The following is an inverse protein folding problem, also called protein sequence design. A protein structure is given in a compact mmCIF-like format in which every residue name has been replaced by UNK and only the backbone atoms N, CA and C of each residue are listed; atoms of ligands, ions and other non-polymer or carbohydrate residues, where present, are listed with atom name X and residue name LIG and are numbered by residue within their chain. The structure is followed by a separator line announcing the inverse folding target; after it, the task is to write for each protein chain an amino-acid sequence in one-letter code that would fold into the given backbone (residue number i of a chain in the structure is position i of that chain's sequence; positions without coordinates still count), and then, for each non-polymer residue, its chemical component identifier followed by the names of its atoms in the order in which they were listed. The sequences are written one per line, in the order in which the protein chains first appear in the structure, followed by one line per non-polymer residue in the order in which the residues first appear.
data_IF_193571376780
#
_entry.id   IF_193571376780
#
_cell.length_a   1.000
_cell.length_b   1.000
_cell.length_c   1.000
_cell.angle_alpha   90.00
_cell.angle_beta   90.00
_cell.angle_gamma   90.00
#
_symmetry.space_group_name_H-M   'P 1'
#
loop_
_entity.id
_entity.type
_entity.pdbx_description
1 polymer ?
#
# COMPACT_ATOMS: atom_id res chain seq x y z
N UNK A 1 10.89 -29.97 -3.10
CA UNK A 1 11.03 -28.83 -2.25
C UNK A 1 11.31 -27.22 -3.09
N UNK A 2 10.66 -26.31 -3.61
CA UNK A 2 10.82 -25.12 -4.22
C UNK A 2 11.04 -24.27 -2.91
N UNK A 3 12.13 -23.61 -2.59
CA UNK A 3 12.55 -22.42 -1.48
C UNK A 3 11.19 -21.26 -2.60
N UNK A 4 10.48 -20.55 -1.60
CA UNK A 4 9.88 -19.57 -1.63
C UNK A 4 11.20 -18.34 -1.60
N UNK A 5 11.27 -18.11 -2.94
CA UNK A 5 12.64 -16.79 -3.05
C UNK A 5 11.54 -15.63 -3.28
N UNK A 6 12.62 -15.29 -1.66
CA UNK A 6 12.12 -13.64 -1.36
C UNK A 6 12.01 -13.17 -3.06
N UNK A 7 11.30 -12.65 -3.58
CA UNK A 7 11.24 -11.53 -4.68
C UNK A 7 11.83 -10.34 -4.40
N UNK A 8 13.49 -10.28 -4.71
CA UNK A 8 14.27 -9.35 -4.59
C UNK A 8 13.65 -8.24 -5.53
N UNK A 9 13.68 -7.29 -5.05
CA UNK A 9 12.77 -5.46 -5.66
C UNK A 9 14.31 -5.51 -6.41
N UNK A 10 13.65 -5.12 -8.42
CA UNK A 10 14.31 -4.40 -8.85
C UNK A 10 15.05 -3.59 -8.76
N UNK A 11 16.05 -3.01 -8.18
CA UNK A 11 16.86 -1.04 -7.86
C UNK A 11 16.69 -0.54 -9.15
N UNK A 12 16.82 -1.14 -10.11
CA UNK A 12 16.92 -0.35 -11.43
C UNK A 12 15.23 0.00 -11.87
N UNK A 13 14.35 -1.20 -11.55
CA UNK A 13 13.11 -0.75 -12.07
C UNK A 13 12.88 0.98 -10.92
N UNK A 14 12.72 0.90 -9.56
CA UNK A 14 13.00 1.73 -8.75
C UNK A 14 13.03 3.14 -9.13
N UNK A 15 14.70 2.71 -9.47
CA UNK A 15 15.40 4.17 -9.89
C UNK A 15 14.74 4.92 -11.01
N UNK A 16 14.18 4.03 -11.96
CA UNK A 16 14.28 4.10 -13.55
C UNK A 16 12.12 5.13 -13.07
N UNK A 17 11.83 4.27 -12.11
CA UNK A 17 10.52 5.14 -11.96
C UNK A 17 10.24 5.97 -11.08
N UNK A 18 11.34 6.44 -10.38
CA UNK A 18 11.59 7.88 -9.35
C UNK A 18 11.94 8.69 -10.22
N UNK A 19 12.75 8.40 -11.48
CA UNK A 19 12.99 9.38 -12.25
C UNK A 19 12.09 9.85 -13.36
N UNK A 20 11.52 9.08 -14.04
CA UNK A 20 10.32 9.40 -14.48
C UNK A 20 9.13 9.93 -13.81
N UNK A 21 8.94 9.68 -12.50
CA UNK A 21 7.90 10.69 -11.41
C UNK A 21 8.60 12.03 -11.31
N UNK A 22 9.95 12.43 -11.31
CA UNK A 22 10.38 13.62 -10.78
C UNK A 22 10.68 14.35 -12.17
N UNK A 23 10.49 13.71 -13.52
CA UNK A 23 10.26 14.25 -14.50
C UNK A 23 8.54 14.16 -14.83
N UNK A 24 7.48 15.14 -13.93
CA UNK A 24 6.17 15.18 -13.54
C UNK A 24 5.53 13.84 -14.82
N UNK A 25 6.13 12.42 -15.29
CA UNK A 25 5.24 11.78 -15.88
C UNK A 25 4.06 11.28 -15.09
N UNK A 26 2.55 11.49 -15.10
CA UNK A 26 1.80 10.79 -14.51
C UNK A 26 1.71 9.28 -13.87
N UNK A 27 1.41 8.44 -13.41
CA UNK A 27 1.64 7.15 -13.06
C UNK A 27 1.01 6.42 -13.69
N UNK A 28 0.12 6.45 -14.57
CA UNK A 28 -0.58 6.21 -15.39
C UNK A 28 0.62 5.53 -16.67
N UNK A 29 1.36 6.93 -17.35
CA UNK A 29 2.65 6.71 -18.24
C UNK A 29 3.50 5.96 -17.67
N UNK A 30 4.11 6.19 -16.32
CA UNK A 30 5.11 5.66 -15.43
C UNK A 30 5.18 4.28 -16.10
N UNK A 31 3.73 3.40 -15.65
CA UNK A 31 3.50 2.08 -16.09
C UNK A 31 3.79 1.59 -17.27
N UNK A 32 3.46 2.86 -18.64
CA UNK A 32 3.60 1.91 -19.74
C UNK A 32 4.68 2.56 -19.94
N UNK A 33 5.71 3.18 -19.92
CA UNK A 33 7.21 3.12 -20.30
C UNK A 33 7.59 1.79 -19.17
N UNK A 34 7.66 1.76 -18.04
CA UNK A 34 8.60 0.32 -17.73
C UNK A 34 7.97 -0.72 -18.07
N UNK A 35 6.85 -1.03 -18.73
CA UNK A 35 6.77 -1.92 -19.20
C UNK A 35 6.76 -2.54 -21.03
N UNK A 36 7.13 -1.21 -21.29
CA UNK A 36 7.57 -1.05 -22.63
C UNK A 36 9.30 -1.23 -22.31
N UNK A 37 10.22 -1.06 -21.67
CA UNK A 37 11.38 -1.00 -21.47
C UNK A 37 11.61 -2.53 -21.08
N UNK A 38 10.42 -3.19 -20.67
CA UNK A 38 10.85 -4.28 -20.49
C UNK A 38 11.03 -5.29 -19.37
N UNK A 39 10.58 -4.55 -18.24
CA UNK A 39 10.37 -4.78 -17.19
C UNK A 39 9.48 -5.84 -16.45
N UNK A 40 9.58 -6.47 -15.48
CA UNK A 40 8.69 -7.29 -15.30
C UNK A 40 6.97 -7.08 -14.42
N UNK A 41 6.23 -7.46 -15.95
CA UNK A 41 4.64 -7.11 -15.41
C UNK A 41 4.06 -6.89 -13.59
N UNK A 42 4.48 -8.34 -13.38
CA UNK A 42 4.20 -7.80 -11.47
C UNK A 42 5.18 -7.03 -10.60
N UNK A 43 6.19 -7.00 -11.28
CA UNK A 43 6.81 -5.88 -10.01
C UNK A 43 6.59 -4.53 -11.04
N UNK A 44 6.06 -4.34 -11.80
CA UNK A 44 5.70 -2.76 -12.41
C UNK A 44 4.20 -2.77 -11.43
N UNK A 45 3.46 -3.70 -11.64
CA UNK A 45 2.05 -3.47 -10.85
C UNK A 45 2.14 -3.03 -9.44
N UNK A 46 2.82 -4.19 -9.08
CA UNK A 46 3.68 -3.98 -7.43
C UNK A 46 3.58 -2.39 -7.13
N UNK A 47 4.70 -1.85 -7.99
CA UNK A 47 5.54 -0.65 -7.63
C UNK A 47 4.78 0.56 -7.95
N UNK A 48 3.63 0.75 -8.92
CA UNK A 48 2.69 1.50 -9.07
C UNK A 48 1.56 1.36 -8.23
N UNK A 49 0.94 0.58 -7.87
CA UNK A 49 0.23 0.44 -6.64
C UNK A 49 0.62 0.80 -5.39
N UNK A 50 1.95 0.99 -5.10
CA UNK A 50 2.43 1.29 -3.95
C UNK A 50 2.72 2.71 -3.89
N UNK A 51 3.23 3.47 -5.08
CA UNK A 51 3.10 4.58 -5.30
C UNK A 51 2.00 5.67 -5.58
N UNK A 52 1.39 4.71 -6.11
CA UNK A 52 -0.06 5.11 -6.31
C UNK A 52 -0.80 5.40 -4.78
N UNK A 53 -0.73 4.52 -3.74
CA UNK A 53 -0.98 4.66 -2.31
C UNK A 53 -0.09 5.99 -1.39
N UNK A 54 0.75 6.08 -1.81
CA UNK A 54 1.55 7.24 -1.61
C UNK A 54 1.16 8.37 -2.13
N UNK A 55 1.18 8.31 -3.38
CA UNK A 55 0.30 9.77 -4.02
C UNK A 55 -1.10 10.19 -3.39
N UNK A 56 -2.09 8.85 -3.28
CA UNK A 56 -3.13 9.25 -2.60
C UNK A 56 -3.41 9.68 -1.20
N UNK A 57 -2.15 9.69 -0.82
CA UNK A 57 -2.42 10.32 0.87
C UNK A 57 -2.87 12.07 0.87
N UNK A 58 -2.59 12.33 -0.28
CA UNK A 58 -2.87 13.65 -0.11
C UNK A 58 -4.23 14.07 0.37
N UNK A 59 -5.44 13.04 -0.01
CA UNK A 59 -7.09 13.13 -0.17
C UNK A 59 -7.15 13.02 1.20
N UNK A 60 -7.90 13.59 1.59
CA UNK A 60 -8.78 12.77 3.20
C UNK A 60 -10.01 12.27 2.16
N UNK A 61 -9.53 10.81 3.34
CA UNK A 61 -10.60 9.77 3.15
C UNK A 61 -11.91 10.10 3.95
N UNK A 62 -13.12 9.59 3.07
CA UNK A 62 -14.41 9.76 3.49
C UNK A 62 -14.56 8.96 4.43
N UNK A 63 -15.50 8.88 5.53
CA UNK A 63 -16.16 7.88 6.59
C UNK A 63 -17.11 7.32 5.80
N UNK A 64 -17.04 6.12 5.52
CA UNK A 64 -18.60 5.84 5.25
C UNK A 64 -18.64 3.96 5.89
N UNK A 65 -19.89 3.74 5.90
CA UNK A 65 -20.71 2.24 6.82
C UNK A 65 -19.60 0.98 6.25
N UNK A 66 -18.73 1.43 4.98
CA UNK A 66 -18.07 0.39 4.65
C UNK A 66 -16.58 0.40 4.48
N UNK A 67 -16.40 1.22 5.61
CA UNK A 67 -14.62 1.44 5.76
C UNK A 67 -14.65 1.08 7.40
N UNK A 68 -13.27 0.19 7.97
CA UNK A 68 -13.08 -0.02 9.06
C UNK A 68 -11.42 0.52 9.35
N UNK A 69 -12.04 1.50 10.65
CA UNK A 69 -10.74 2.36 11.18
C UNK A 69 -10.08 1.95 11.63
N UNK A 70 -8.68 1.42 11.75
CA UNK A 70 -7.78 0.87 12.87
C UNK A 70 -6.97 2.40 13.57
N UNK A 71 -7.24 2.09 14.77
CA UNK A 71 -6.66 3.02 15.64
C UNK A 71 -5.42 2.89 16.19
N UNK A 72 -4.25 3.19 15.92
CA UNK A 72 -2.93 2.60 16.53
C UNK A 72 -2.54 3.51 17.53
N UNK A 73 -2.03 2.61 18.35
CA UNK A 73 -1.49 3.85 19.75
C UNK A 73 0.35 3.35 19.48
N UNK A 74 0.31 5.09 19.18
CA UNK A 74 1.81 5.38 18.96
C UNK A 74 2.66 5.33 20.01
N UNK A 75 4.00 5.85 19.84
CA UNK A 75 4.91 5.90 21.29
C UNK A 75 5.05 6.79 21.92
N UNK A 76 4.33 7.40 22.99
CA UNK A 76 4.99 7.87 23.91
C UNK A 76 2.79 8.77 24.29
N UNK A 77 2.18 7.34 23.61
CA UNK A 77 0.40 8.19 24.12
C UNK A 77 0.60 7.39 25.26
N UNK A 78 -0.39 8.63 25.98
CA UNK A 78 -1.17 7.78 26.94
C UNK A 78 -2.45 7.06 26.68
N UNK A 79 -2.69 5.62 27.22
CA UNK A 79 -3.78 4.61 27.15
C UNK A 79 -4.85 5.44 28.12
N UNK A 80 -4.64 5.57 28.89
CA UNK A 80 -5.68 6.22 29.79
C UNK A 80 -6.37 7.21 29.32
N UNK A 81 -7.43 7.58 29.20
CA UNK A 81 -8.30 8.65 28.36
C UNK A 81 -7.95 9.01 26.96
N UNK A 82 -7.36 8.10 26.56
CA UNK A 82 -7.67 8.36 24.80
C UNK A 82 -8.46 8.50 24.42
N UNK A 83 -8.87 9.65 23.53
CA UNK A 83 -9.68 9.32 22.46
C UNK A 83 -9.10 8.74 21.02
N UNK A 84 -10.52 7.64 21.07
CA UNK A 84 -9.92 6.90 19.93
C UNK A 84 -9.45 7.75 18.67
N UNK A 85 -8.88 7.47 17.82
CA UNK A 85 -7.91 7.92 16.45
C UNK A 85 -8.13 6.87 15.52
N UNK A 86 -8.37 7.39 14.66
CA UNK A 86 -8.00 6.62 13.17
C UNK A 86 -6.80 6.74 12.42
N UNK A 87 -5.88 6.12 12.39
CA UNK A 87 -4.47 6.11 11.85
C UNK A 87 -4.58 4.83 10.52
N UNK A 88 -5.50 3.82 10.24
CA UNK A 88 -5.75 3.69 8.22
C UNK A 88 -7.42 3.14 8.78
N UNK A 89 -7.59 3.61 7.28
CA UNK A 89 -9.21 2.66 7.02
C UNK A 89 -9.12 1.97 5.87
N UNK A 90 -10.08 0.87 6.18
CA UNK A 90 -10.16 -0.31 5.11
C UNK A 90 -11.37 -0.08 4.48
N UNK A 91 -11.31 -0.01 3.18
CA UNK A 91 -12.51 -0.57 2.38
C UNK A 91 -12.59 -1.94 2.33
N UNK A 92 -13.65 -2.23 3.14
CA UNK A 92 -14.05 -3.69 3.41
C UNK A 92 -14.81 -4.39 1.78
N UNK A 93 -15.05 -4.34 0.77
CA UNK A 93 -15.06 -4.80 -0.09
C UNK A 93 -13.90 -4.62 -1.11
N UNK A 94 -13.25 -3.51 -1.48
CA UNK A 94 -11.88 -3.91 -2.15
C UNK A 94 -10.47 -4.44 -1.16
N UNK A 95 -10.82 -4.20 0.20
CA UNK A 95 -9.27 -4.33 1.32
C UNK A 95 -8.74 -3.69 0.72
N UNK A 96 -8.99 -2.08 0.37
CA UNK A 96 -7.93 -0.84 -0.25
C UNK A 96 -7.75 -0.24 1.05
N UNK A 97 -6.53 0.31 1.20
CA UNK A 97 -5.96 0.90 2.54
C UNK A 97 -6.04 2.17 2.19
N UNK A 98 -6.17 3.19 3.26
CA UNK A 98 -6.09 4.68 3.14
C UNK A 98 -5.60 5.43 4.88
N UNK A 99 -4.09 5.45 4.47
CA UNK A 99 -3.08 5.70 5.65
C UNK A 99 -3.93 7.57 6.30
N UNK A 100 -4.41 7.51 7.28
CA UNK A 100 -4.41 9.31 7.89
C UNK A 100 -3.83 10.03 8.54
N UNK A 101 -2.76 8.90 8.75
CA UNK A 101 -1.60 9.16 10.03
C UNK A 101 -0.20 8.64 9.09
N UNK A 102 -0.05 9.50 8.14
CA UNK A 102 1.36 8.13 7.15
C UNK A 102 2.75 8.87 7.68
N UNK A 103 2.63 9.96 8.67
CA UNK A 103 3.91 10.50 9.29
C UNK A 103 4.56 9.61 9.81
N UNK A 104 3.71 8.89 11.11
CA UNK A 104 3.94 8.11 12.07
C UNK A 104 4.49 6.84 11.26
N UNK A 105 5.53 5.99 11.91
CA UNK A 105 5.94 5.02 11.18
C UNK A 105 5.15 3.26 11.31
N UNK A 106 4.56 3.60 12.37
CA UNK A 106 3.79 2.84 13.19
C UNK A 106 2.73 2.31 12.57
N UNK A 107 2.18 4.10 11.82
CA UNK A 107 1.14 3.51 10.67
C UNK A 107 1.61 2.69 9.36
N UNK A 108 2.74 3.00 9.10
CA UNK A 108 3.21 2.20 8.08
C UNK A 108 3.24 0.41 8.31
N UNK A 109 3.92 0.44 9.57
CA UNK A 109 4.55 -0.94 10.09
C UNK A 109 2.83 -2.18 10.14
N UNK A 110 1.67 -1.16 10.70
CA UNK A 110 -0.11 -1.62 11.02
C UNK A 110 -0.06 -1.86 9.66
N UNK A 111 0.06 -0.92 8.76
CA UNK A 111 -0.41 -1.11 7.02
C UNK A 111 -0.21 -2.35 6.21
N UNK A 112 1.07 -2.16 6.40
CA UNK A 112 1.89 -3.33 5.41
C UNK A 112 1.50 -5.01 6.22
N UNK A 113 1.32 -5.41 7.56
CA UNK A 113 1.19 -6.47 7.57
C UNK A 113 -0.19 -6.61 7.56
N UNK A 114 -1.50 -5.58 7.95
CA UNK A 114 -2.70 -5.86 6.91
C UNK A 114 -2.93 -5.84 5.71
N UNK A 115 -2.24 -4.94 4.69
CA UNK A 115 -1.75 -5.91 3.41
C UNK A 115 -1.57 -7.29 3.25
N UNK A 116 -0.78 -7.59 3.92
CA UNK A 116 -0.08 -8.91 3.63
C UNK A 116 -1.39 -10.35 3.69
N UNK A 117 -2.19 -9.82 5.33
CA UNK A 117 -3.35 -10.50 5.55
C UNK A 117 -4.41 -10.66 5.00
N UNK A 118 -4.68 -9.06 4.01
CA UNK A 118 -5.97 -9.35 3.55
C UNK A 118 -5.33 -10.02 1.59
N UNK A 119 -3.82 -9.89 1.56
CA UNK A 119 -3.01 -10.66 0.16
C UNK A 119 -3.51 -12.28 0.47
N UNK A 120 -3.08 -12.66 1.13
CA UNK A 120 -3.69 -14.02 1.88
C UNK A 120 -5.19 -14.28 2.15
N UNK A 121 -5.69 -13.68 2.47
CA UNK A 121 -7.23 -13.70 2.57
C UNK A 121 -7.82 -14.04 0.81
N UNK A 122 -7.09 -13.01 -0.16
CA UNK A 122 -7.66 -13.37 -1.40
C UNK A 122 -7.05 -13.95 -1.88
N UNK A 123 -6.19 -14.59 -1.96
CA UNK A 123 -5.26 -15.73 -2.55
C UNK A 123 -6.23 -16.81 -2.43
N UNK A 124 -6.30 -17.58 -0.71
CA UNK A 124 -7.59 -18.56 -0.53
C UNK A 124 -8.78 -18.55 -0.97
N UNK A 125 -9.31 -17.60 -1.19
CA UNK A 125 -10.62 -17.28 -1.92
C UNK A 125 -10.81 -17.25 -3.42
N UNK A 126 -9.56 -17.47 -4.10
CA UNK A 126 -9.20 -18.02 -5.35
C UNK A 126 -8.81 -19.18 -6.17
N UNK A 127 -8.64 -20.29 -4.52
CA UNK A 127 -8.20 -21.12 -4.53
C UNK A 127 -9.56 -22.23 -4.44
N UNK A 128 -10.58 -21.43 -3.82
CA UNK A 128 -11.85 -22.81 -3.60
C UNK A 128 -12.92 -22.02 -4.33
N UNK A 129 -12.63 -21.26 -5.90
CA UNK A 129 -13.93 -21.43 -6.54
C UNK A 129 -13.46 -21.61 -8.24
#
# INVERSE_FOLDING_TARGET
MKRGGVVEIDYNLVQRAQMLLTLDHPLSQVRDILLREGYPQEQVIELIDATEEVLNYLIPPEYDENKIGIDILHPGEATEGRKPGVDILIDKHTGKLSLITPQYQETWKVANEVRKAIKKQQSIGRYYH
#
